data_IF_772432579044
#
_entry.id   IF_772432579044
#
_cell.length_a   1.000
_cell.length_b   1.000
_cell.length_c   1.000
_cell.angle_alpha   90.00
_cell.angle_beta   90.00
_cell.angle_gamma   90.00
#
_symmetry.space_group_name_H-M   'P 1'
#
loop_
_entity.id
_entity.type
_entity.pdbx_description
1 polymer ?
#
# COMPACT_ATOMS: atom_id res chain seq x y z
N UNK A 1 14.34 -6.77 -6.24
CA UNK A 1 13.40 -5.65 -6.16
C UNK A 1 13.55 -5.39 -7.17
N UNK A 2 12.24 -5.16 -7.88
CA UNK A 2 11.79 -5.06 -9.45
C UNK A 2 10.82 -3.81 -9.43
N UNK A 3 11.45 -2.51 -10.00
CA UNK A 3 10.87 -1.71 -9.63
C UNK A 3 9.88 -1.39 -11.09
N UNK A 4 10.28 -1.96 -11.92
CA UNK A 4 9.54 -2.35 -13.28
C UNK A 4 8.33 -2.96 -12.59
N UNK A 5 8.21 -4.25 -12.59
CA UNK A 5 7.26 -4.69 -11.67
C UNK A 5 5.81 -3.73 -11.24
N UNK A 6 6.78 -2.75 -10.20
CA UNK A 6 5.50 -1.75 -9.43
C UNK A 6 5.15 -0.72 -10.80
N UNK A 7 5.92 -0.31 -11.49
CA UNK A 7 5.72 1.21 -12.37
C UNK A 7 4.27 0.03 -13.37
N UNK A 8 4.54 -0.87 -13.79
CA UNK A 8 3.70 -1.76 -14.12
C UNK A 8 2.60 -2.05 -13.74
N UNK A 9 2.34 -2.25 -12.55
CA UNK A 9 1.21 -2.14 -11.21
C UNK A 9 0.35 -1.13 -11.47
N UNK A 10 1.32 0.09 -11.29
CA UNK A 10 1.09 1.44 -11.17
C UNK A 10 -0.23 1.72 -12.59
N UNK A 11 0.36 1.50 -13.81
CA UNK A 11 -0.34 1.42 -15.08
C UNK A 11 -1.31 0.49 -15.34
N UNK A 12 -1.27 -0.71 -15.00
CA UNK A 12 -2.60 -1.78 -14.85
C UNK A 12 -3.68 -1.37 -13.88
N UNK A 13 -3.18 -0.71 -12.41
CA UNK A 13 -4.46 -0.28 -12.18
C UNK A 13 -4.88 0.89 -11.86
N UNK A 14 -3.87 2.10 -12.24
CA UNK A 14 -4.20 3.03 -12.38
C UNK A 14 -5.19 3.96 -13.83
N UNK A 15 -4.63 3.41 -14.97
CA UNK A 15 -5.21 3.61 -15.92
C UNK A 15 -6.35 2.67 -16.08
N UNK A 16 -7.11 1.82 -15.27
CA UNK A 16 -8.18 0.79 -15.55
C UNK A 16 -8.81 1.70 -14.15
N UNK A 17 -9.34 2.45 -13.44
CA UNK A 17 -9.65 2.80 -12.37
C UNK A 17 -11.11 2.17 -12.08
N UNK A 18 -11.91 1.43 -12.73
CA UNK A 18 -12.96 1.00 -12.78
C UNK A 18 -13.18 -0.17 -12.43
N UNK A 19 -11.57 -1.06 -13.04
CA UNK A 19 -11.98 -2.52 -12.82
C UNK A 19 -11.88 -3.29 -11.32
N UNK A 20 -10.98 -2.17 -10.31
CA UNK A 20 -11.12 -2.34 -8.93
C UNK A 20 -11.41 -1.49 -8.26
N UNK A 21 -12.11 -1.80 -6.97
CA UNK A 21 -12.65 -0.75 -6.23
C UNK A 21 -11.10 -0.38 -5.28
N UNK A 22 -11.17 0.20 -4.57
CA UNK A 22 -9.72 1.04 -3.43
C UNK A 22 -9.54 -0.63 -2.61
N UNK A 23 -10.61 -1.22 -1.66
CA UNK A 23 -10.05 -2.15 -0.93
C UNK A 23 -9.80 -3.30 -1.58
N UNK A 24 -10.11 -3.81 -3.60
CA UNK A 24 -9.61 -4.72 -4.02
C UNK A 24 -8.19 -4.42 -4.11
N UNK A 25 -7.95 -3.12 -4.59
CA UNK A 25 -6.42 -2.55 -5.11
C UNK A 25 -5.54 -2.95 -3.58
N UNK A 26 -5.94 -2.48 -2.26
CA UNK A 26 -5.16 -2.87 -1.01
C UNK A 26 -5.03 -3.78 -1.02
N UNK A 27 -5.68 -4.88 -1.15
CA UNK A 27 -5.97 -6.50 -0.68
C UNK A 27 -4.91 -7.09 -1.94
N UNK A 28 -5.52 -6.62 -2.83
CA UNK A 28 -3.94 -6.84 -4.15
C UNK A 28 -2.98 -6.63 -3.82
N UNK A 29 -2.32 -5.57 -3.30
CA UNK A 29 -1.37 -4.70 -2.94
C UNK A 29 -0.51 -5.91 -1.42
N UNK A 30 -1.51 -6.27 -0.53
CA UNK A 30 -0.97 -6.87 0.79
C UNK A 30 -0.61 -7.91 0.36
N UNK A 31 -1.45 -9.01 -0.66
CA UNK A 31 -1.23 -10.05 -0.96
C UNK A 31 0.65 -10.15 -1.93
N UNK A 32 0.30 -9.14 -2.71
CA UNK A 32 1.97 -8.86 -3.56
C UNK A 32 3.01 -8.96 -2.71
N UNK A 33 2.81 -7.67 -1.22
CA UNK A 33 3.61 -7.69 -0.83
C UNK A 33 4.12 -8.89 0.34
N UNK A 34 3.14 -9.48 0.25
CA UNK A 34 3.42 -11.08 1.34
C UNK A 34 4.50 -11.49 0.99
N UNK A 35 4.07 -11.95 -0.99
CA UNK A 35 4.97 -13.17 -1.50
C UNK A 35 6.03 -12.38 -2.08
N UNK A 36 6.24 -11.19 -2.12
CA UNK A 36 7.84 -10.50 -2.62
C UNK A 36 8.51 -10.86 -1.13
N UNK A 37 7.58 -10.54 0.06
CA UNK A 37 8.79 -10.82 1.33
C UNK A 37 8.94 -11.90 1.37
N UNK A 38 8.30 -12.70 0.80
CA UNK A 38 8.62 -14.64 1.37
C UNK A 38 9.27 -14.89 0.55
N UNK A 39 9.58 -14.21 -0.93
CA UNK A 39 10.59 -14.72 -1.67
C UNK A 39 11.92 -13.99 -1.83
N UNK A 40 11.54 -12.80 -1.61
CA UNK A 40 13.22 -11.90 -1.72
C UNK A 40 13.45 -11.49 -0.16
N UNK A 41 14.68 -11.91 0.37
CA UNK A 41 14.64 -11.67 1.75
C UNK A 41 15.15 -10.30 1.84
N UNK A 42 15.44 -10.28 0.87
CA UNK A 42 16.76 -8.90 1.20
C UNK A 42 15.50 -7.71 0.92
N UNK A 43 14.74 -7.41 -0.11
CA UNK A 43 13.60 -6.86 0.40
C UNK A 43 12.74 -6.33 1.14
N UNK A 44 12.57 -4.99 1.76
CA UNK A 44 12.29 -4.12 2.73
C UNK A 44 10.48 -4.03 2.46
N UNK A 45 9.99 -4.29 3.54
CA UNK A 45 8.41 -3.54 3.28
C UNK A 45 8.24 -1.96 2.70
N UNK A 46 9.52 -1.04 3.52
CA UNK A 46 9.53 -0.10 3.18
C UNK A 46 9.57 0.44 1.74
N UNK A 47 10.37 -0.53 1.65
CA UNK A 47 10.61 -0.24 -0.77
C UNK A 47 9.44 -0.32 -1.13
N UNK A 48 8.55 -1.55 -0.75
CA UNK A 48 7.26 -1.73 -1.22
C UNK A 48 6.55 -0.97 -1.23
N UNK A 49 6.05 -0.22 -0.15
CA UNK A 49 4.98 0.94 0.43
C UNK A 49 5.57 2.12 -0.06
N UNK A 50 7.06 2.59 -0.81
CA UNK A 50 6.99 3.58 -1.08
C UNK A 50 6.55 3.98 -2.08
N UNK A 51 6.05 3.35 -3.56
CA UNK A 51 5.70 3.91 -4.44
C UNK A 51 4.00 4.13 -4.33
N UNK A 52 3.62 2.91 -2.87
CA UNK A 52 1.91 3.47 -2.83
C UNK A 52 1.36 4.63 -2.08
N UNK A 53 2.12 5.37 -1.75
CA UNK A 53 2.15 6.31 -0.58
C UNK A 53 1.24 7.10 -0.92
N UNK A 54 0.97 7.74 -2.46
CA UNK A 54 0.26 8.70 -3.15
C UNK A 54 -1.33 7.70 -3.59
N UNK A 55 -1.04 6.68 -3.18
CA UNK A 55 -2.49 5.78 -4.09
C UNK A 55 -3.75 6.93 -3.51
N UNK A 56 -3.65 7.33 -2.31
CA UNK A 56 -5.15 8.17 -1.64
C UNK A 56 -4.54 9.56 -2.15
N UNK A 57 -3.80 10.20 -2.86
CA UNK A 57 -4.11 11.42 -3.02
C UNK A 57 -4.81 11.99 -3.53
N UNK A 58 -5.44 13.37 -2.83
CA UNK A 58 -6.57 14.35 -3.06
C UNK A 58 -7.80 13.22 -1.93
N UNK A 59 -7.70 12.62 -1.47
CA UNK A 59 -9.08 11.92 -1.10
C UNK A 59 -8.90 11.92 0.41
N UNK A 60 -10.21 11.97 0.98
CA UNK A 60 -10.32 11.64 2.74
C UNK A 60 -9.53 10.65 3.35
N UNK A 61 -8.45 10.40 4.14
CA UNK A 61 -7.78 9.23 4.62
C UNK A 61 -6.60 9.46 3.91
N UNK A 62 -6.17 10.14 3.17
CA UNK A 62 -4.80 9.91 2.19
C UNK A 62 -3.61 10.27 3.11
N UNK A 63 -3.86 11.20 4.43
CA UNK A 63 -2.54 11.68 5.13
C UNK A 63 -2.37 10.26 6.14
N UNK A 64 -3.77 9.30 6.11
CA UNK A 64 -3.49 8.50 7.41
C UNK A 64 -3.03 7.54 7.02
N UNK A 65 -3.05 7.16 5.50
CA UNK A 65 -2.80 6.01 4.79
C UNK A 65 -0.88 6.53 4.92
N UNK A 66 -0.69 7.80 4.21
CA UNK A 66 0.52 7.89 4.62
C UNK A 66 1.52 7.92 6.13
N UNK A 67 0.63 8.50 7.21
CA UNK A 67 1.43 8.47 8.49
C UNK A 67 1.62 7.14 8.68
N UNK A 68 0.71 5.89 8.76
CA UNK A 68 0.68 4.80 8.69
C UNK A 68 2.00 4.08 8.02
N UNK A 69 2.12 4.18 6.95
CA UNK A 69 2.93 3.53 6.04
C UNK A 69 4.37 4.03 5.93
N UNK A 70 4.69 5.41 6.95
CA UNK A 70 5.34 6.11 6.74
C UNK A 70 6.42 5.97 8.42
N UNK A 71 5.33 4.81 9.22
CA UNK A 71 5.45 4.68 10.54
C UNK A 71 7.27 3.86 11.07
N UNK A 72 7.85 4.22 11.77
CA UNK A 72 9.50 3.90 11.71
C UNK A 72 8.97 2.09 12.25
N UNK A 73 8.11 2.73 13.60
CA UNK A 73 7.84 1.33 14.95
C UNK A 73 7.62 0.34 13.53
N UNK A 74 6.46 0.68 12.43
CA UNK A 74 5.75 -0.75 12.23
C UNK A 74 6.62 -0.91 10.13
N UNK A 75 7.50 0.18 10.05
CA UNK A 75 8.19 -0.46 9.26
C UNK A 75 9.60 -1.24 9.30
N UNK A 76 10.06 -1.06 10.66
CA UNK A 76 11.15 -2.21 11.40
C UNK A 76 10.94 -3.71 11.39
N UNK A 77 9.63 -3.96 11.72
CA UNK A 77 9.11 -4.98 11.58
C UNK A 77 8.80 -5.83 10.37
N UNK A 78 9.39 -5.22 9.43
CA UNK A 78 8.80 -5.52 7.87
C UNK A 78 7.61 -6.27 7.66
N UNK A 79 6.43 -6.00 8.29
CA UNK A 79 5.43 -6.93 8.88
C UNK A 79 4.82 -6.05 7.06
N UNK A 80 3.84 -6.62 6.34
CA UNK A 80 2.90 -6.47 5.41
C UNK A 80 1.61 -6.30 5.75
N UNK A 81 1.29 -6.42 6.83
CA UNK A 81 -0.01 -6.28 7.85
C UNK A 81 0.09 -4.53 7.74
N UNK A 82 1.16 -3.76 7.70
CA UNK A 82 1.22 -2.43 8.33
C UNK A 82 0.47 -1.52 7.04
N UNK A 83 0.47 -2.38 5.70
CA UNK A 83 -0.54 -2.15 4.47
C UNK A 83 -1.91 -2.05 5.10
N UNK A 84 -2.45 -3.06 5.44
CA UNK A 84 -3.97 -3.47 6.33
C UNK A 84 -4.13 -2.34 7.18
N UNK A 85 -3.15 -1.99 7.66
CA UNK A 85 -3.42 -0.86 9.35
C UNK A 85 -3.58 0.71 8.49
N UNK A 86 -3.23 0.59 7.63
CA UNK A 86 -3.55 2.03 6.41
C UNK A 86 -4.30 1.85 6.04
N UNK A 87 -4.97 1.24 5.60
CA UNK A 87 -6.00 1.03 5.53
C UNK A 87 -7.59 1.37 5.98
N UNK A 88 -6.91 0.44 6.95
CA UNK A 88 -7.86 0.76 8.58
C UNK A 88 -7.90 2.31 9.01
N UNK A 89 -6.88 2.93 8.70
CA UNK A 89 -7.03 3.89 9.40
C UNK A 89 -7.71 5.10 7.99
N UNK A 90 -7.50 5.02 7.33
CA UNK A 90 -8.12 5.29 6.10
C UNK A 90 -9.55 5.34 6.17
N UNK A 91 -10.16 4.05 6.39
CA UNK A 91 -11.31 3.86 6.76
C UNK A 91 -12.06 4.49 7.89
N UNK A 92 -11.50 4.67 9.45
CA UNK A 92 -11.58 5.54 10.55
C UNK A 92 -11.94 6.51 9.50
N UNK A 93 -10.98 7.38 9.11
CA UNK A 93 -11.54 8.69 8.84
C UNK A 93 -12.12 9.04 7.86
N UNK A 94 -12.41 8.17 7.15
CA UNK A 94 -13.74 8.56 6.15
C UNK A 94 -14.82 8.42 6.57
N UNK A 95 -15.05 7.33 7.82
CA UNK A 95 -16.05 7.14 8.54
C UNK A 95 -16.82 8.19 9.21
N UNK A 96 -16.02 9.25 9.64
CA UNK A 96 -16.03 10.65 10.13
C UNK A 96 -16.93 11.82 9.61
N UNK A 97 -16.69 11.15 8.10
CA UNK A 97 -17.20 12.56 7.44
C UNK A 97 -18.83 11.98 6.66
#
# INVERSE_FOLDING_TARGET
>A
HDPWFLASWDQTFFSSPDSLSREEWVDVFYQYACRILHQERDTHIRDLVRPALGFFHGEVGARAWRQVLSDSTWLKKNDPKIIMKAYQAVKEVAGRF
#
